data_IF_520669131715
#
_entry.id   IF_520669131715
#
_cell.length_a   1.000
_cell.length_b   1.000
_cell.length_c   1.000
_cell.angle_alpha   90.00
_cell.angle_beta   90.00
_cell.angle_gamma   90.00
#
_symmetry.space_group_name_H-M   'P 1'
#
loop_
_entity.id
_entity.type
_entity.pdbx_description
1 polymer ?
#
# COMPACT_ATOMS: atom_id res chain seq x y z
N UNK A 1 15.91 -2.42 15.72
CA UNK A 1 14.03 -2.95 15.49
C UNK A 1 13.73 -2.04 14.53
N UNK A 2 13.80 -2.73 13.75
CA UNK A 2 12.71 -2.16 12.55
C UNK A 2 11.34 -2.32 13.38
N UNK A 3 10.86 -0.95 13.78
CA UNK A 3 9.28 -0.86 13.98
C UNK A 3 8.57 -1.13 13.05
N UNK A 4 7.65 -2.19 13.31
CA UNK A 4 6.32 -2.54 13.24
C UNK A 4 5.52 -1.18 12.67
N UNK A 5 5.83 -0.52 11.89
CA UNK A 5 5.53 1.28 11.61
C UNK A 5 4.49 1.99 12.41
N UNK A 6 4.34 2.14 13.26
CA UNK A 6 2.73 3.23 13.92
C UNK A 6 1.58 2.83 13.72
N UNK A 7 1.21 1.52 13.19
CA UNK A 7 0.46 1.56 12.01
C UNK A 7 0.12 2.28 10.99
N UNK A 8 0.68 2.27 10.34
CA UNK A 8 1.26 3.03 9.21
C UNK A 8 1.00 2.18 7.95
N UNK A 9 -0.18 2.24 6.84
CA UNK A 9 0.01 1.46 5.65
C UNK A 9 1.07 1.76 4.54
N UNK A 10 2.01 1.12 3.97
CA UNK A 10 2.73 1.06 3.02
C UNK A 10 2.26 2.06 1.57
N UNK A 11 1.09 1.35 1.36
CA UNK A 11 0.66 1.49 -0.28
C UNK A 11 0.00 3.15 0.09
N UNK A 12 -1.10 2.99 1.23
CA UNK A 12 -1.97 4.88 1.17
C UNK A 12 -1.59 6.01 2.11
N UNK A 13 -0.54 5.18 3.23
CA UNK A 13 0.34 5.97 4.23
C UNK A 13 -0.49 6.28 4.92
N UNK A 14 -1.67 5.68 4.84
CA UNK A 14 -2.83 5.98 6.44
C UNK A 14 -2.50 4.89 7.31
N UNK A 15 -3.09 5.69 8.37
CA UNK A 15 -2.60 5.03 10.00
C UNK A 15 -3.60 4.35 10.32
N UNK A 16 -3.78 2.82 10.19
CA UNK A 16 -4.84 1.84 10.51
C UNK A 16 -4.90 0.90 11.63
N UNK A 17 -3.52 1.48 12.63
CA UNK A 17 -2.98 0.81 13.57
C UNK A 17 -2.49 -0.71 13.58
N UNK A 18 -1.89 -1.18 14.22
CA UNK A 18 -0.75 -2.49 14.16
C UNK A 18 -1.92 -3.81 13.77
N UNK A 19 -3.08 -3.32 14.66
CA UNK A 19 -3.68 -4.57 14.79
C UNK A 19 -4.87 -4.95 13.28
N UNK A 20 -4.55 -3.70 12.22
CA UNK A 20 -5.25 -3.69 10.94
C UNK A 20 -4.08 -3.62 9.99
N UNK A 21 -2.56 -4.05 9.88
CA UNK A 21 -1.74 -3.82 9.15
C UNK A 21 -1.82 -5.63 8.89
N UNK A 22 -1.59 -5.77 7.43
CA UNK A 22 -1.31 -7.42 7.44
C UNK A 22 0.13 -7.34 6.33
N UNK A 23 0.79 -8.31 6.03
CA UNK A 23 2.00 -7.89 5.35
C UNK A 23 1.59 -8.81 3.89
N UNK A 24 2.12 -8.32 2.85
CA UNK A 24 2.28 -8.22 1.76
C UNK A 24 3.31 -8.36 0.61
N UNK A 25 3.37 -8.97 -0.26
CA UNK A 25 4.30 -9.34 -1.28
C UNK A 25 3.98 -8.42 -2.45
N UNK A 26 5.14 -7.40 -2.71
CA UNK A 26 4.75 -6.22 -3.20
C UNK A 26 4.86 -6.69 -4.71
N UNK A 27 6.03 -7.88 -4.81
CA UNK A 27 6.01 -8.73 -6.01
C UNK A 27 5.66 -10.42 -5.62
N UNK A 28 4.69 -10.48 -6.38
CA UNK A 28 3.77 -11.60 -6.32
C UNK A 28 4.75 -12.83 -6.56
N UNK A 29 4.92 -14.07 -5.37
CA UNK A 29 5.46 -15.28 -5.77
C UNK A 29 5.47 -15.83 -7.00
N UNK A 30 4.46 -15.70 -7.84
CA UNK A 30 3.83 -16.44 -9.28
C UNK A 30 4.79 -15.54 -9.90
N UNK A 31 5.06 -14.36 -9.88
CA UNK A 31 6.14 -13.57 -10.83
C UNK A 31 7.42 -13.74 -10.00
N UNK A 32 7.76 -14.77 -9.51
CA UNK A 32 9.63 -14.39 -9.32
C UNK A 32 9.54 -13.97 -7.85
N UNK A 33 8.24 -12.94 -7.44
CA UNK A 33 8.79 -12.79 -5.73
C UNK A 33 9.29 -13.24 -4.74
N UNK A 34 10.41 -13.18 -3.88
CA UNK A 34 10.81 -13.75 -2.56
C UNK A 34 10.07 -13.27 -2.14
N UNK A 35 10.10 -14.03 -0.73
CA UNK A 35 9.75 -13.81 0.27
C UNK A 35 10.73 -13.23 1.23
N UNK A 36 11.42 -12.30 1.20
CA UNK A 36 12.66 -11.62 1.23
C UNK A 36 12.05 -10.47 1.86
N UNK A 37 12.74 -9.57 3.24
CA UNK A 37 12.27 -8.19 3.67
C UNK A 37 12.62 -7.50 2.67
N UNK A 38 12.97 -7.20 1.65
CA UNK A 38 12.59 -6.17 0.72
C UNK A 38 11.37 -5.98 0.05
N UNK A 39 10.88 -7.42 -0.22
CA UNK A 39 9.76 -7.61 -1.07
C UNK A 39 8.41 -7.90 -0.02
N UNK A 40 8.54 -7.87 1.26
CA UNK A 40 7.28 -7.74 2.18
C UNK A 40 7.31 -6.52 2.91
N UNK A 41 5.99 -5.96 2.89
CA UNK A 41 5.71 -4.63 3.35
C UNK A 41 4.36 -4.59 4.29
N UNK A 42 4.66 -4.17 5.58
CA UNK A 42 3.22 -4.07 5.87
C UNK A 42 1.95 -2.90 4.98
N UNK A 43 0.59 -3.64 4.84
CA UNK A 43 0.17 -3.07 4.37
C UNK A 43 -1.72 -3.26 5.09
N UNK A 44 -2.72 -2.47 4.82
CA UNK A 44 -3.80 -2.46 5.63
C UNK A 44 -4.45 -3.07 4.62
N UNK A 45 -5.75 -3.80 5.55
CA UNK A 45 -6.32 -4.68 4.95
C UNK A 45 -7.25 -4.60 3.62
N UNK A 46 -7.27 -3.48 3.14
CA UNK A 46 -8.17 -2.59 2.33
C UNK A 46 -7.38 -2.59 0.84
N UNK A 47 -6.07 -2.20 1.46
CA UNK A 47 -5.37 -1.59 0.34
C UNK A 47 -4.78 -3.11 0.03
N UNK A 48 -4.46 -4.01 0.53
CA UNK A 48 -3.88 -5.62 0.69
C UNK A 48 -5.33 -6.32 -0.70
N UNK A 49 -6.44 -6.61 0.05
CA UNK A 49 -7.71 -6.83 -0.63
C UNK A 49 -7.74 -5.99 -2.42
N UNK A 50 -8.00 -4.63 -2.30
CA UNK A 50 -7.70 -3.83 -3.75
C UNK A 50 -6.48 -4.63 -4.78
N UNK A 51 -5.39 -4.81 -4.32
CA UNK A 51 -4.27 -5.38 -4.79
C UNK A 51 -4.73 -6.69 -5.38
N UNK A 52 -5.61 -7.83 -4.60
CA UNK A 52 -5.85 -8.78 -5.17
C UNK A 52 -7.34 -8.68 -5.96
N UNK A 53 -7.68 -7.65 -6.46
CA UNK A 53 -8.96 -7.80 -7.53
C UNK A 53 -8.22 -6.91 -8.43
N UNK A 54 -7.50 -6.00 -8.39
CA UNK A 54 -7.39 -5.40 -9.02
C UNK A 54 -6.33 -5.91 -10.04
N UNK A 55 -6.57 -5.92 -11.38
CA UNK A 55 -4.97 -6.37 -12.00
C UNK A 55 -4.36 -5.48 -11.92
N UNK A 56 -3.06 -5.60 -13.06
CA UNK A 56 -1.67 -4.95 -12.28
C UNK A 56 -1.56 -3.24 -12.80
N UNK A 57 -2.41 -3.13 -13.65
CA UNK A 57 -2.71 -2.16 -14.36
C UNK A 57 -3.66 -1.14 -13.40
N UNK A 58 -4.49 -1.64 -13.16
CA UNK A 58 -5.20 -0.75 -12.06
C UNK A 58 -5.05 -0.44 -10.79
N UNK A 59 -4.39 -1.52 -10.54
CA UNK A 59 -3.44 -1.30 -8.92
C UNK A 59 -2.45 0.07 -8.95
N UNK A 60 -1.69 0.04 -10.59
CA UNK A 60 -0.97 1.24 -10.72
C UNK A 60 -1.32 2.62 -10.92
N UNK A 61 -3.08 2.28 -11.55
CA UNK A 61 -3.86 3.52 -11.05
C UNK A 61 -4.21 4.07 -9.90
N UNK A 62 -4.46 2.84 -9.57
CA UNK A 62 -4.67 3.01 -7.62
C UNK A 62 -4.09 3.62 -6.61
N UNK A 63 -2.83 3.04 -7.33
CA UNK A 63 -1.44 3.72 -6.21
C UNK A 63 -1.26 5.12 -7.10
N UNK A 64 -1.04 5.69 -7.80
CA UNK A 64 -1.19 7.08 -8.88
C UNK A 64 -1.99 7.97 -8.16
N UNK A 65 -3.67 7.66 -8.19
CA UNK A 65 -4.35 8.32 -7.50
C UNK A 65 -4.28 8.93 -5.73
N UNK A 66 -3.25 7.54 -4.97
CA UNK A 66 -3.10 7.70 -4.16
C UNK A 66 -1.75 8.84 -3.48
N UNK A 67 -0.97 8.93 -4.57
CA UNK A 67 0.20 9.34 -4.83
C UNK A 67 -0.18 10.96 -4.98
N UNK A 68 -1.25 11.54 -5.54
CA UNK A 68 -1.79 12.25 -6.04
C UNK A 68 -2.62 13.58 -4.64
N UNK A 69 -2.59 13.00 -4.06
CA UNK A 69 -3.23 13.96 -2.76
C UNK A 69 -2.32 14.88 -1.87
N UNK A 70 -1.43 15.56 -2.56
CA UNK A 70 -0.99 16.90 -1.52
C UNK A 70 -0.34 17.95 -2.67
N UNK A 71 -1.93 18.79 -2.63
CA UNK A 71 -2.25 19.93 -3.53
C UNK A 71 -3.05 19.41 -5.01
N UNK A 72 -4.41 20.44 -4.40
CA UNK A 72 -4.93 21.45 -4.66
C UNK A 72 -6.03 22.08 -4.03
N UNK A 73 -5.94 22.41 -2.92
CA UNK A 73 -6.55 23.64 -2.65
C UNK A 73 -5.96 24.65 -3.18
N UNK A 74 -6.36 24.75 -4.33
CA UNK A 74 -6.73 26.28 -5.18
C UNK A 74 -8.29 26.78 -4.98
N UNK A 75 -7.84 27.93 -4.14
CA UNK A 75 -8.91 28.94 -3.77
C UNK A 75 -9.78 29.89 -4.80
N UNK A 76 -10.68 29.32 -5.54
CA UNK A 76 -11.22 30.22 -6.16
C UNK A 76 -12.79 30.53 -6.05
N UNK A 77 -12.92 31.49 -5.01
CA UNK A 77 -13.79 32.70 -4.90
C UNK A 77 -15.57 32.20 -5.08
#
# INVERSE_FOLDING_TARGET
MRKIGEGVCYYCRQKVGVKNLTMDHVIPLSRGGKSLKGNIVPCCKECNNKKKYLIPVEWEEYLARLSGTEQDNDSQS
#
